data_IF_392599789816
#
_entry.id   IF_392599789816
#
_cell.length_a   1.000
_cell.length_b   1.000
_cell.length_c   1.000
_cell.angle_alpha   90.00
_cell.angle_beta   90.00
_cell.angle_gamma   90.00
#
_symmetry.space_group_name_H-M   'P 1'
#
loop_
_entity.id
_entity.type
_entity.pdbx_description
1 polymer ?
#
# COMPACT_ATOMS: atom_id res chain seq x y z
N UNK A 1 -3.70 -8.22 -23.21
CA UNK A 1 -3.22 -8.18 -21.47
C UNK A 1 -2.19 -8.86 -21.37
N UNK A 2 -1.87 -9.59 -21.51
CA UNK A 2 -0.43 -10.45 -20.90
C UNK A 2 0.18 -10.19 -21.85
N UNK A 3 0.68 -9.60 -23.06
CA UNK A 3 1.78 -9.02 -23.60
C UNK A 3 2.38 -8.13 -23.01
N UNK A 4 1.60 -6.93 -22.94
CA UNK A 4 2.01 -5.71 -22.14
C UNK A 4 2.76 -5.68 -20.80
N UNK A 5 1.79 -6.81 -20.07
CA UNK A 5 2.65 -6.49 -18.71
C UNK A 5 3.75 -7.51 -18.41
N UNK A 6 3.90 -8.67 -19.70
CA UNK A 6 5.25 -8.72 -19.72
C UNK A 6 6.62 -8.14 -20.00
N UNK A 7 6.18 -6.92 -20.28
CA UNK A 7 7.53 -6.07 -20.96
C UNK A 7 7.80 -5.38 -19.28
N UNK A 8 7.32 -5.15 -18.20
CA UNK A 8 7.88 -4.66 -16.92
C UNK A 8 8.22 -5.74 -16.37
N UNK A 9 7.56 -7.10 -16.88
CA UNK A 9 8.70 -8.40 -15.86
C UNK A 9 9.89 -9.02 -16.31
N UNK A 10 9.52 -8.71 -17.72
CA UNK A 10 10.97 -9.26 -18.48
C UNK A 10 12.25 -8.15 -18.08
N UNK A 11 12.05 -7.07 -17.82
CA UNK A 11 12.49 -5.49 -17.22
C UNK A 11 12.96 -5.75 -15.75
N UNK A 12 11.89 -6.07 -14.89
CA UNK A 12 12.58 -6.34 -13.51
C UNK A 12 13.53 -7.56 -13.38
N UNK A 13 12.85 -8.76 -14.51
CA UNK A 13 13.99 -10.04 -14.56
C UNK A 13 15.39 -9.85 -14.81
N UNK A 14 15.55 -8.79 -15.53
CA UNK A 14 16.80 -8.35 -16.45
C UNK A 14 17.86 -7.46 -15.17
N UNK A 15 16.94 -6.27 -14.54
CA UNK A 15 17.13 -5.96 -13.40
C UNK A 15 17.63 -6.40 -12.35
N UNK A 16 16.93 -7.38 -11.93
CA UNK A 16 16.74 -8.73 -10.45
C UNK A 16 18.99 -8.79 -10.90
N UNK A 17 18.82 -8.96 -11.95
CA UNK A 17 20.08 -10.00 -12.55
C UNK A 17 21.41 -8.64 -11.72
N UNK A 18 21.14 -7.74 -11.42
CA UNK A 18 22.37 -6.91 -11.83
C UNK A 18 22.12 -5.98 -10.10
N UNK A 19 20.92 -6.34 -9.45
CA UNK A 19 20.92 -5.72 -8.31
C UNK A 19 21.35 -6.48 -7.30
N UNK A 20 22.49 -6.05 -6.13
CA UNK A 20 23.29 -6.48 -5.14
C UNK A 20 22.24 -7.35 -4.21
N UNK A 21 22.99 -8.43 -3.81
CA UNK A 21 22.09 -9.36 -2.55
C UNK A 21 21.76 -8.11 -1.47
N UNK A 22 20.77 -8.85 -0.66
CA UNK A 22 20.44 -7.71 0.40
C UNK A 22 22.05 -8.20 1.38
N UNK A 23 22.49 -6.97 2.16
CA UNK A 23 23.54 -6.94 2.92
C UNK A 23 23.42 -7.71 4.23
N UNK A 24 22.04 -7.72 4.66
CA UNK A 24 21.62 -8.36 6.23
C UNK A 24 21.28 -9.78 5.80
N UNK A 25 21.17 -10.39 4.28
CA UNK A 25 21.09 -11.58 3.92
C UNK A 25 22.85 -12.50 3.83
N UNK A 26 23.82 -11.56 3.45
CA UNK A 26 25.15 -11.91 3.14
C UNK A 26 25.70 -11.76 4.36
N UNK A 27 25.24 -11.18 5.21
CA UNK A 27 25.96 -10.93 6.89
C UNK A 27 25.57 -11.99 7.78
N UNK A 28 24.50 -12.51 7.45
CA UNK A 28 24.18 -13.67 7.94
C UNK A 28 24.19 -15.38 7.53
N UNK A 29 24.51 -15.15 6.75
CA UNK A 29 24.62 -16.36 5.69
C UNK A 29 26.17 -17.26 5.65
N UNK A 30 27.37 -16.20 5.80
CA UNK A 30 28.60 -16.49 5.73
C UNK A 30 29.56 -15.22 5.63
N UNK A 31 29.33 -14.33 4.67
CA UNK A 31 30.21 -13.05 3.72
C UNK A 31 30.48 -11.63 4.91
N UNK A 32 30.54 -11.58 5.49
CA UNK A 32 30.84 -10.30 6.32
C UNK A 32 31.56 -9.30 5.60
N UNK A 33 32.96 -9.57 4.84
CA UNK A 33 33.36 -8.84 3.76
C UNK A 33 32.75 -7.72 2.67
N UNK A 34 31.77 -9.10 1.94
CA UNK A 34 31.20 -8.73 1.06
C UNK A 34 30.04 -7.87 1.32
N UNK A 35 29.02 -8.08 2.64
CA UNK A 35 28.17 -7.45 2.99
C UNK A 35 28.61 -6.01 3.10
N UNK A 36 29.84 -5.72 3.93
CA UNK A 36 30.64 -4.44 3.93
C UNK A 36 30.66 -3.93 2.57
N UNK A 37 30.91 -4.20 2.11
CA UNK A 37 31.30 -4.11 0.26
C UNK A 37 29.90 -3.32 -0.19
N UNK A 38 28.87 -3.90 0.05
CA UNK A 38 27.27 -3.83 -0.35
C UNK A 38 26.90 -2.45 0.22
N UNK A 39 27.45 -2.80 1.56
CA UNK A 39 26.64 -1.46 2.44
C UNK A 39 27.74 -0.49 2.38
N UNK A 40 28.90 0.32 1.58
CA UNK A 40 29.78 0.86 1.05
C UNK A 40 29.46 1.58 0.37
N UNK A 41 28.68 0.86 -0.96
CA UNK A 41 28.33 1.28 -1.81
C UNK A 41 26.89 2.68 -1.81
N UNK A 42 26.36 2.01 -0.27
CA UNK A 42 24.92 2.50 0.00
C UNK A 42 24.96 4.26 1.00
N UNK A 43 26.36 3.52 2.20
CA UNK A 43 26.50 4.35 3.25
C UNK A 43 27.67 5.09 2.88
N UNK A 44 27.91 6.67 3.41
CA UNK A 44 28.89 7.30 3.25
C UNK A 44 30.12 6.80 4.35
N UNK A 45 31.28 6.70 3.84
CA UNK A 45 32.51 5.97 4.79
C UNK A 45 32.38 6.29 6.23
N UNK A 46 32.05 7.52 6.39
CA UNK A 46 31.59 8.23 7.71
C UNK A 46 30.57 7.35 8.55
N UNK A 47 29.65 7.27 8.26
CA UNK A 47 28.59 6.03 8.67
C UNK A 47 28.70 4.18 8.74
N UNK A 48 29.50 4.14 7.57
CA UNK A 48 29.39 2.88 7.11
C UNK A 48 29.80 2.12 8.61
N UNK A 49 30.70 2.28 9.39
CA UNK A 49 31.27 1.82 10.21
C UNK A 49 29.78 1.55 11.58
N UNK A 50 29.07 2.57 11.69
CA UNK A 50 27.72 2.40 12.43
C UNK A 50 26.85 1.73 12.24
N UNK A 51 26.66 1.62 10.70
CA UNK A 51 25.12 0.82 10.05
C UNK A 51 25.92 -0.35 10.28
N UNK A 52 27.29 -1.01 10.12
CA UNK A 52 28.19 -2.44 9.85
C UNK A 52 27.74 -2.77 11.76
N UNK A 53 27.99 -2.01 13.00
CA UNK A 53 27.95 -2.48 13.99
C UNK A 53 26.36 -2.47 14.35
N UNK A 54 25.44 -1.46 13.90
CA UNK A 54 24.08 -1.55 14.68
C UNK A 54 23.14 -3.03 13.79
N UNK A 55 24.11 -3.16 12.36
CA UNK A 55 23.66 -4.51 11.73
C UNK A 55 23.98 -5.68 12.54
N UNK A 56 25.19 -5.89 13.20
CA UNK A 56 25.54 -6.77 13.52
C UNK A 56 24.61 -6.90 15.16
N UNK A 57 24.62 -6.12 15.21
CA UNK A 57 24.14 -6.05 17.02
C UNK A 57 22.85 -6.66 17.16
N UNK A 58 21.70 -5.93 15.83
CA UNK A 58 20.34 -6.28 15.33
C UNK A 58 20.35 -8.15 15.14
N UNK A 59 21.01 -8.23 14.81
CA UNK A 59 21.75 -10.15 13.99
C UNK A 59 21.52 -10.61 15.26
N UNK A 60 22.83 -10.44 16.06
CA UNK A 60 23.18 -11.54 17.05
C UNK A 60 22.09 -11.13 18.27
N UNK A 61 20.88 -9.92 18.38
CA UNK A 61 19.83 -9.88 19.44
C UNK A 61 18.72 -10.99 18.94
N UNK A 62 18.66 -11.16 17.31
CA UNK A 62 17.83 -12.08 17.23
C UNK A 62 17.95 -13.61 16.85
N UNK A 63 19.45 -14.09 16.44
CA UNK A 63 20.20 -14.97 17.14
C UNK A 63 19.94 -15.76 18.16
N UNK A 64 20.16 -14.72 19.60
CA UNK A 64 19.73 -14.96 20.68
C UNK A 64 18.29 -15.05 21.56
N UNK A 65 17.34 -14.64 20.48
CA UNK A 65 15.98 -14.55 20.16
C UNK A 65 15.91 -15.78 19.67
N UNK A 66 16.34 -16.99 18.98
CA UNK A 66 16.36 -18.10 18.08
C UNK A 66 15.14 -19.07 18.49
N UNK A 67 13.87 -18.23 18.87
CA UNK A 67 12.92 -19.78 18.75
C UNK A 67 12.47 -19.46 16.81
N UNK A 68 12.73 -20.21 16.35
CA UNK A 68 12.48 -20.24 14.70
C UNK A 68 10.75 -19.98 15.18
N UNK A 69 10.53 -18.41 14.86
CA UNK A 69 9.03 -18.37 14.47
C UNK A 69 8.06 -19.08 13.83
N UNK A 70 7.52 -19.56 14.45
CA UNK A 70 6.37 -20.28 13.38
C UNK A 70 4.74 -19.32 12.82
N UNK A 71 4.58 -20.12 12.05
CA UNK A 71 2.70 -19.71 12.13
C UNK A 71 1.89 -19.61 13.32
N UNK A 72 1.99 -20.38 13.93
CA UNK A 72 1.25 -21.15 15.28
C UNK A 72 2.17 -19.97 16.23
N UNK A 73 2.85 -19.67 16.62
CA UNK A 73 3.81 -18.76 17.44
C UNK A 73 3.42 -17.37 17.49
N UNK A 74 2.60 -16.57 16.51
CA UNK A 74 1.62 -15.77 16.19
C UNK A 74 0.39 -15.78 17.36
N UNK A 75 0.02 -16.79 17.63
CA UNK A 75 -1.21 -17.37 18.61
C UNK A 75 -0.87 -17.28 19.80
N UNK A 76 0.60 -17.96 20.42
CA UNK A 76 1.11 -18.16 21.75
C UNK A 76 1.71 -17.21 21.91
N UNK A 77 2.27 -15.82 21.26
CA UNK A 77 2.71 -14.52 21.69
C UNK A 77 2.22 -13.75 21.66
N UNK A 78 1.96 -13.01 22.85
CA UNK A 78 1.11 -11.96 22.88
C UNK A 78 1.16 -10.59 22.10
N UNK A 79 2.61 -9.91 21.59
CA UNK A 79 2.78 -9.27 21.42
C UNK A 79 3.12 -9.47 19.69
N UNK A 80 3.45 -10.26 19.43
CA UNK A 80 2.97 -11.07 17.96
C UNK A 80 1.54 -10.90 17.43
N UNK A 81 0.95 -11.32 18.35
CA UNK A 81 -0.66 -11.39 18.24
C UNK A 81 -1.20 -10.20 18.11
N UNK A 82 -0.73 -9.60 18.61
CA UNK A 82 -1.25 -8.03 18.84
C UNK A 82 -0.89 -7.17 17.94
N UNK A 83 0.52 -7.26 17.44
CA UNK A 83 1.25 -6.92 15.75
C UNK A 83 0.30 -7.34 14.50
N UNK A 84 0.40 -8.54 14.72
CA UNK A 84 -0.39 -9.24 13.67
C UNK A 84 -1.87 -8.68 13.45
N UNK A 85 -3.09 -8.51 14.56
CA UNK A 85 -4.15 -7.95 14.76
C UNK A 85 -4.41 -6.33 14.61
N UNK A 86 -3.30 -5.92 14.47
CA UNK A 86 -3.01 -4.67 14.29
C UNK A 86 -2.85 -4.53 12.80
N UNK A 87 -1.93 -4.87 12.34
CA UNK A 87 -1.52 -5.44 10.89
C UNK A 87 -2.69 -5.40 9.71
N UNK A 88 -3.34 -6.89 10.37
CA UNK A 88 -4.28 -7.43 9.36
C UNK A 88 -5.84 -6.46 9.61
N UNK A 89 -5.78 -6.00 10.79
CA UNK A 89 -7.15 -5.03 11.00
C UNK A 89 -6.65 -3.70 10.12
N UNK A 90 -5.60 -3.22 9.79
CA UNK A 90 -5.30 -2.40 9.15
C UNK A 90 -5.83 -2.65 7.93
N UNK A 91 -5.03 -3.53 7.01
CA UNK A 91 -5.20 -4.47 6.03
C UNK A 91 -6.54 -4.46 5.51
N UNK A 92 -7.46 -4.95 6.70
CA UNK A 92 -9.01 -5.35 6.21
C UNK A 92 -9.72 -3.93 6.06
N UNK A 93 -9.53 -2.78 7.08
CA UNK A 93 -9.73 -1.46 6.46
C UNK A 93 -9.01 -1.03 5.58
N UNK A 94 -8.03 -1.22 5.18
CA UNK A 94 -7.97 -1.18 3.85
C UNK A 94 -9.03 -1.12 2.78
N UNK A 95 -9.07 -2.41 2.60
CA UNK A 95 -10.10 -2.81 1.71
C UNK A 95 -11.61 -2.51 2.05
N UNK A 96 -11.92 -2.23 3.47
CA UNK A 96 -13.18 -1.84 3.76
C UNK A 96 -13.50 -0.28 2.92
N UNK A 97 -12.66 0.25 2.89
CA UNK A 97 -12.77 1.47 2.03
C UNK A 97 -13.55 1.40 0.77
N UNK A 98 -13.15 0.31 -0.13
CA UNK A 98 -13.66 -0.01 -1.04
C UNK A 98 -13.15 0.76 -2.08
N UNK A 99 -11.80 0.67 -2.11
CA UNK A 99 -10.99 1.89 -2.87
C UNK A 99 -10.77 1.23 -4.10
N UNK A 100 -10.81 -0.62 -4.23
CA UNK A 100 -10.65 -1.56 -5.61
C UNK A 100 -11.82 -0.86 -6.50
N UNK A 101 -13.18 -1.25 -5.69
CA UNK A 101 -14.17 -1.42 -5.92
C UNK A 101 -14.54 -0.22 -6.80
N UNK A 102 -14.18 1.07 -6.07
CA UNK A 102 -13.76 2.52 -6.87
C UNK A 102 -13.18 2.68 -8.21
N UNK A 103 -12.09 2.01 -8.22
CA UNK A 103 -10.95 1.87 -9.01
C UNK A 103 -11.61 0.90 -10.43
N UNK A 104 -12.00 0.47 -10.14
CA UNK A 104 -12.69 -0.41 -11.47
C UNK A 104 -13.50 0.02 -11.76
N UNK A 105 -14.42 0.81 -10.79
CA UNK A 105 -15.95 0.94 -11.71
C UNK A 105 -16.11 2.57 -11.91
N UNK A 106 -15.04 3.03 -11.78
CA UNK A 106 -14.87 4.97 -11.88
C UNK A 106 -15.58 5.17 -12.66
N UNK A 107 -14.93 4.90 -13.78
CA UNK A 107 -15.20 4.80 -15.34
C UNK A 107 -16.99 4.37 -15.38
N UNK A 108 -17.95 3.55 -15.14
CA UNK A 108 -18.75 3.12 -14.94
C UNK A 108 -19.95 4.06 -14.39
N UNK A 109 -19.32 4.85 -12.83
CA UNK A 109 -20.29 5.81 -12.20
C UNK A 109 -19.94 7.01 -12.54
N UNK A 110 -19.43 7.14 -13.63
CA UNK A 110 -19.07 8.42 -14.18
C UNK A 110 -19.76 8.76 -15.45
N UNK A 111 -20.16 7.26 -16.34
CA UNK A 111 -20.93 6.87 -17.36
C UNK A 111 -22.30 7.11 -16.83
N UNK A 112 -22.89 6.54 -15.81
CA UNK A 112 -24.23 6.49 -15.03
C UNK A 112 -24.63 8.38 -14.49
N UNK A 113 -23.84 9.26 -14.33
CA UNK A 113 -24.07 10.49 -13.85
C UNK A 113 -23.76 11.35 -15.32
N UNK A 114 -24.34 10.56 -16.53
CA UNK A 114 -24.89 11.55 -17.40
C UNK A 114 -23.91 11.94 -18.71
N UNK A 115 -22.41 11.20 -18.52
CA UNK A 115 -21.50 11.71 -19.55
C UNK A 115 -21.89 10.74 -20.69
N UNK A 116 -22.00 10.82 -21.62
CA UNK A 116 -22.53 9.74 -23.13
C UNK A 116 -20.78 9.28 -23.93
N UNK A 117 -20.11 10.15 -23.17
CA UNK A 117 -18.45 10.07 -24.79
C UNK A 117 -17.97 9.00 -23.81
N UNK A 118 -17.17 8.01 -24.34
CA UNK A 118 -16.09 6.83 -24.23
C UNK A 118 -15.00 7.55 -24.48
N UNK A 119 -14.74 8.52 -24.29
CA UNK A 119 -13.31 9.72 -24.40
C UNK A 119 -13.04 10.26 -22.94
N UNK A 120 -14.38 11.21 -22.46
CA UNK A 120 -14.79 11.65 -21.06
C UNK A 120 -14.48 10.82 -20.12
N UNK A 121 -15.19 9.21 -20.08
CA UNK A 121 -15.03 8.20 -19.27
C UNK A 121 -13.36 8.51 -18.97
N UNK A 122 -12.53 7.89 -19.71
CA UNK A 122 -11.44 7.19 -20.08
C UNK A 122 -10.56 8.98 -19.32
N UNK A 123 -11.10 10.41 -19.82
CA UNK A 123 -10.48 10.89 -19.10
C UNK A 123 -10.62 11.64 -18.08
N UNK A 124 -11.49 10.92 -17.31
CA UNK A 124 -12.38 11.21 -16.04
C UNK A 124 -11.60 9.84 -15.33
N UNK A 125 -11.59 8.15 -15.65
CA UNK A 125 -10.69 7.94 -15.44
C UNK A 125 -8.87 7.88 -14.67
N UNK A 126 -8.29 8.82 -15.88
CA UNK A 126 -7.12 9.32 -16.13
C UNK A 126 -6.84 10.46 -14.63
N UNK A 127 -7.56 11.05 -14.35
CA UNK A 127 -8.01 11.91 -13.30
C UNK A 127 -8.37 11.64 -12.19
N UNK A 128 -8.56 10.74 -11.85
CA UNK A 128 -8.95 9.28 -10.78
C UNK A 128 -7.51 8.83 -10.58
N UNK A 129 -6.89 8.41 -10.91
CA UNK A 129 -5.91 7.82 -10.90
C UNK A 129 -4.44 9.07 -10.73
N UNK A 130 -4.45 10.19 -11.12
CA UNK A 130 -4.01 10.66 -11.25
C UNK A 130 -4.23 11.74 -9.28
N UNK A 131 -5.28 11.80 -8.99
CA UNK A 131 -5.30 11.96 -7.68
C UNK A 131 -5.13 10.96 -6.93
N UNK A 132 -4.86 9.84 -7.01
CA UNK A 132 -4.96 8.51 -6.29
C UNK A 132 -2.88 8.96 -6.10
N UNK A 133 -2.55 8.76 -7.38
CA UNK A 133 -0.66 9.00 -7.27
C UNK A 133 -0.25 10.37 -6.48
N UNK A 134 -0.93 11.34 -7.05
CA UNK A 134 -1.15 12.91 -5.79
C UNK A 134 -1.03 12.47 -4.25
N UNK A 135 -2.15 11.92 -4.17
CA UNK A 135 -2.38 11.57 -2.58
C UNK A 135 -1.61 10.70 -2.31
N UNK A 136 -1.36 9.61 -2.63
CA UNK A 136 0.46 8.78 -2.39
C UNK A 136 1.59 9.74 -2.15
N UNK A 137 1.78 10.41 -2.93
CA UNK A 137 2.82 11.86 -3.05
C UNK A 137 3.09 12.01 -2.14
N UNK A 138 1.71 12.87 -1.75
CA UNK A 138 1.46 13.77 -0.50
C UNK A 138 1.46 12.80 0.75
N UNK A 139 0.83 11.69 0.81
CA UNK A 139 1.49 11.28 2.00
C UNK A 139 2.12 10.32 2.36
N UNK A 140 2.94 9.73 1.63
CA UNK A 140 4.34 9.44 1.63
C UNK A 140 5.59 10.74 2.55
N UNK A 141 5.18 12.24 1.84
CA UNK A 141 5.66 13.13 2.79
C UNK A 141 4.97 13.51 3.57
N UNK A 142 3.65 13.41 4.01
CA UNK A 142 2.97 13.54 5.13
C UNK A 142 3.72 12.45 6.37
N UNK A 143 3.59 11.38 6.03
CA UNK A 143 3.90 10.26 7.03
C UNK A 143 5.35 10.59 7.81
N UNK A 144 5.99 11.36 7.23
CA UNK A 144 7.51 11.33 7.91
C UNK A 144 7.11 12.82 8.80
N UNK A 145 6.22 13.59 8.54
CA UNK A 145 6.14 14.80 9.70
C UNK A 145 4.95 14.78 10.17
N UNK A 146 3.98 13.76 10.15
CA UNK A 146 2.86 14.02 11.04
C UNK A 146 2.89 12.53 11.82
N UNK A 147 3.59 11.66 11.10
CA UNK A 147 4.04 10.32 12.24
C UNK A 147 2.80 9.31 11.80
N UNK A 148 2.99 8.00 11.56
CA UNK A 148 2.39 7.09 10.61
C UNK A 148 1.05 6.53 11.58
N UNK A 149 0.37 6.87 12.93
CA UNK A 149 -0.55 6.47 13.75
C UNK A 149 -1.50 7.55 13.07
N UNK A 150 -1.58 9.17 13.19
CA UNK A 150 -2.31 10.18 13.04
C UNK A 150 -2.64 10.20 11.70
N UNK A 151 -2.05 10.31 10.99
CA UNK A 151 -2.34 10.17 9.34
C UNK A 151 -3.20 8.74 8.82
N UNK A 152 -2.91 7.70 9.47
CA UNK A 152 -3.40 6.63 9.18
C UNK A 152 -5.11 6.99 10.12
N UNK A 153 -5.23 7.25 11.04
CA UNK A 153 -6.34 7.64 12.18
C UNK A 153 -7.20 8.73 11.15
N UNK A 154 -6.39 10.18 10.73
CA UNK A 154 -7.11 11.06 9.96
C UNK A 154 -7.64 10.50 8.99
N UNK A 155 -7.10 9.72 7.85
CA UNK A 155 -7.58 9.64 6.71
C UNK A 155 -8.94 8.60 6.67
N UNK A 156 -8.53 7.37 8.34
CA UNK A 156 -10.14 6.67 8.30
C UNK A 156 -11.47 7.60 8.42
N UNK A 157 -10.88 9.15 9.37
CA UNK A 157 -12.08 10.11 10.19
C UNK A 157 -12.82 10.51 8.22
N UNK A 158 -11.82 10.94 7.49
CA UNK A 158 -11.96 11.63 5.78
C UNK A 158 -13.10 10.54 5.08
N UNK A 159 -12.41 9.31 5.43
CA UNK A 159 -13.04 8.26 4.58
C UNK A 159 -14.54 7.82 5.36
N UNK A 160 -14.98 7.93 6.21
CA UNK A 160 -16.07 7.39 6.92
C UNK A 160 -17.13 8.85 6.83
N UNK A 161 -16.40 9.86 6.89
CA UNK A 161 -17.39 11.30 6.54
C UNK A 161 -17.75 11.30 5.07
N UNK A 162 -16.41 11.06 3.81
CA UNK A 162 -16.75 11.03 2.62
C UNK A 162 -17.92 9.90 2.54
N UNK A 163 -17.86 8.52 2.80
CA UNK A 163 -19.43 7.78 2.57
C UNK A 163 -20.42 7.94 3.23
N UNK A 164 -20.45 9.23 4.29
CA UNK A 164 -22.18 9.40 4.81
C UNK A 164 -22.26 10.40 4.14
N UNK A 165 -21.23 11.06 3.27
CA UNK A 165 -22.15 12.11 2.79
C UNK A 165 -22.36 11.39 0.98
N UNK A 166 -21.48 10.69 0.62
CA UNK A 166 -22.12 9.71 -0.27
C UNK A 166 -23.65 8.96 -0.11
N UNK A 167 -23.45 8.23 1.10
CA UNK A 167 -24.90 7.76 1.34
C UNK A 167 -26.27 8.70 1.37
N UNK A 168 -26.10 10.03 2.16
CA UNK A 168 -27.04 11.34 2.35
C UNK A 168 -27.71 11.87 0.72
N UNK A 169 -26.61 11.56 -0.34
CA UNK A 169 -26.42 12.14 -1.65
C UNK A 169 -27.28 11.03 -2.49
N UNK A 170 -26.68 9.82 -1.94
CA UNK A 170 -27.64 8.66 -3.05
C UNK A 170 -29.80 9.04 -2.74
N UNK A 171 -29.50 9.11 -0.46
CA UNK A 171 -30.75 8.90 -0.49
C UNK A 171 -31.48 10.45 -0.88
N UNK A 172 -30.85 11.49 -0.89
CA UNK A 172 -31.49 12.69 -1.25
C UNK A 172 -32.28 12.29 -3.24
N UNK A 173 -31.16 11.81 -4.12
CA UNK A 173 -31.57 11.33 -5.19
C UNK A 173 -32.83 10.35 -5.44
N UNK A 174 -32.19 9.59 -4.19
CA UNK A 174 -34.18 8.55 -4.38
C UNK A 174 -35.18 9.07 -4.40
N UNK A 175 -35.13 10.28 -3.35
CA UNK A 175 -36.10 11.41 -3.09
C UNK A 175 -37.11 12.04 -4.37
N UNK A 176 -36.31 12.05 -5.30
CA UNK A 176 -36.50 12.18 -6.92
C UNK A 176 -37.92 11.51 -7.69
N UNK A 177 -38.77 11.72 -7.04
CA UNK A 177 -40.04 10.49 -7.88
C UNK A 177 -39.48 10.08 -9.76
N UNK A 178 -39.03 10.92 -10.42
CA UNK A 178 -38.96 10.75 -11.49
C UNK A 178 -38.13 10.05 -12.02
N UNK A 179 -36.17 9.84 -11.45
CA UNK A 179 -35.18 8.73 -12.20
C UNK A 179 -35.46 7.55 -11.02
N UNK A 180 -35.85 7.44 -9.74
CA UNK A 180 -35.92 6.03 -9.12
C UNK A 180 -36.80 4.99 -10.01
N UNK A 181 -37.90 4.90 -10.71
CA UNK A 181 -37.76 3.93 -11.71
C UNK A 181 -36.96 3.64 -12.41
N UNK A 182 -36.35 4.47 -13.08
CA UNK A 182 -35.44 3.45 -13.92
C UNK A 182 -34.27 2.88 -13.45
N UNK A 183 -34.06 2.60 -11.81
CA UNK A 183 -32.89 2.60 -11.65
C UNK A 183 -33.31 1.20 -10.51
N UNK A 184 -34.63 1.10 -10.68
CA UNK A 184 -35.01 -0.27 -10.03
C UNK A 184 -35.45 -1.45 -11.27
N UNK A 185 -34.87 -0.81 -12.56
CA UNK A 185 -35.71 -1.59 -13.82
C UNK A 185 -34.35 -2.39 -14.53
N UNK A 186 -33.17 -1.94 -14.14
CA UNK A 186 -32.03 -2.35 -14.68
C UNK A 186 -31.14 -3.39 -13.48
N UNK A 187 -31.65 -3.81 -12.59
CA UNK A 187 -31.25 -4.83 -11.84
C UNK A 187 -32.37 -6.57 -12.05
#
# INVERSE_FOLDING_TARGET
MLGVSALPAALQFSLILFLPESPRWLYMKKDKSEAILVLSKIYDPYRLEQEIEQLAAALEEEKQKSKKVSYIDVLKLKELRLAFLAGAGLQAFKQFTGINTFMYYSPTIVQMAGFNSKQLALLLSLIVAAMNAVGTVLGIYLIDHVGRRKLALSSLCGVTVSLIVLAVAFLLQSTDPVNGFMVGLQW
#
